data_IF_091450786515
#
_entry.id   IF_091450786515
#
_cell.length_a   1.000
_cell.length_b   1.000
_cell.length_c   1.000
_cell.angle_alpha   90.00
_cell.angle_beta   90.00
_cell.angle_gamma   90.00
#
_symmetry.space_group_name_H-M   'P 1'
#
loop_
_entity.id
_entity.type
_entity.pdbx_description
1 polymer ?
#
# COMPACT_ATOMS: atom_id res chain seq x y z
N UNK A 1 -37.98 1.63 -73.29
CA UNK A 1 -38.67 0.90 -72.53
C UNK A 1 -37.58 0.54 -71.45
N UNK A 2 -37.57 1.13 -70.49
CA UNK A 2 -36.93 1.05 -69.32
C UNK A 2 -35.45 0.32 -68.93
N UNK A 3 -34.98 0.61 -68.33
CA UNK A 3 -33.43 0.12 -67.95
C UNK A 3 -33.55 -0.91 -66.44
N UNK A 4 -33.22 -1.84 -66.69
CA UNK A 4 -33.23 -2.98 -65.65
C UNK A 4 -32.46 -2.11 -64.16
N UNK A 5 -33.14 -2.25 -63.19
CA UNK A 5 -33.24 -2.31 -61.89
C UNK A 5 -31.90 -3.11 -61.46
N UNK A 6 -30.57 -2.57 -60.92
CA UNK A 6 -30.02 -2.73 -60.14
C UNK A 6 -30.15 -3.29 -59.15
N UNK A 7 -30.18 -4.55 -58.26
CA UNK A 7 -30.75 -5.06 -57.12
C UNK A 7 -29.81 -4.29 -55.96
N UNK A 8 -29.97 -3.86 -55.08
CA UNK A 8 -29.35 -3.42 -53.84
C UNK A 8 -28.84 -4.56 -53.38
N UNK A 9 -27.07 -4.62 -52.52
CA UNK A 9 -26.97 -5.74 -52.22
C UNK A 9 -27.46 -5.75 -50.81
N UNK A 10 -27.45 -7.46 -50.92
CA UNK A 10 -28.50 -7.51 -49.53
C UNK A 10 -27.67 -7.59 -48.42
N UNK A 11 -28.13 -6.90 -47.34
CA UNK A 11 -27.35 -6.85 -46.15
C UNK A 11 -26.35 -8.40 -45.85
N UNK A 12 -24.87 -8.02 -46.05
CA UNK A 12 -24.33 -9.41 -45.44
C UNK A 12 -24.72 -9.62 -43.87
N UNK A 13 -25.04 -11.24 -43.96
CA UNK A 13 -25.42 -11.58 -42.53
C UNK A 13 -24.34 -10.99 -41.54
N UNK A 14 -24.39 -10.52 -40.56
CA UNK A 14 -23.68 -10.07 -39.41
C UNK A 14 -22.88 -11.53 -38.65
N UNK A 15 -21.97 -11.89 -39.29
CA UNK A 15 -21.12 -13.12 -39.19
C UNK A 15 -21.34 -13.38 -37.29
N UNK A 16 -21.75 -14.58 -37.01
CA UNK A 16 -22.24 -15.20 -35.96
C UNK A 16 -20.97 -15.67 -34.81
N UNK A 17 -19.57 -15.83 -35.79
CA UNK A 17 -18.53 -16.17 -34.51
C UNK A 17 -18.44 -15.31 -34.15
N UNK A 18 -18.22 -13.31 -34.92
CA UNK A 18 -17.94 -12.52 -33.70
C UNK A 18 -18.55 -12.43 -32.74
N UNK A 19 -19.99 -12.41 -32.85
CA UNK A 19 -20.81 -12.25 -30.98
C UNK A 19 -20.33 -13.73 -30.60
N UNK A 20 -20.14 -14.64 -30.81
CA UNK A 20 -19.34 -15.62 -30.07
C UNK A 20 -18.22 -15.63 -29.27
N UNK A 21 -17.38 -15.23 -29.90
CA UNK A 21 -15.90 -14.62 -29.81
C UNK A 21 -16.74 -13.47 -28.35
N UNK A 22 -17.39 -12.53 -28.81
CA UNK A 22 -17.35 -11.08 -27.65
C UNK A 22 -17.67 -11.91 -26.46
N UNK A 23 -18.88 -12.79 -26.95
CA UNK A 23 -19.75 -13.45 -25.46
C UNK A 23 -18.68 -14.20 -24.73
N UNK A 24 -17.64 -15.09 -25.75
CA UNK A 24 -16.74 -15.42 -24.59
C UNK A 24 -15.46 -14.54 -24.31
N UNK A 25 -15.29 -13.58 -24.31
CA UNK A 25 -14.47 -12.83 -24.13
C UNK A 25 -14.78 -12.53 -22.88
N UNK A 26 -16.02 -11.62 -23.44
CA UNK A 26 -16.96 -10.98 -21.83
C UNK A 26 -16.97 -11.63 -20.64
N UNK A 27 -17.47 -13.51 -21.10
CA UNK A 27 -17.64 -14.76 -19.97
C UNK A 27 -16.14 -14.57 -19.13
N UNK A 28 -15.07 -14.97 -19.75
CA UNK A 28 -13.75 -14.87 -19.21
C UNK A 28 -13.20 -13.60 -18.27
N UNK A 29 -13.41 -12.50 -18.98
CA UNK A 29 -13.11 -11.34 -17.87
C UNK A 29 -13.51 -10.87 -17.05
N UNK A 30 -15.17 -11.52 -16.79
CA UNK A 30 -15.92 -11.76 -15.85
C UNK A 30 -15.58 -12.69 -14.83
N UNK A 31 -15.11 -13.68 -15.15
CA UNK A 31 -14.47 -14.93 -14.26
C UNK A 31 -13.04 -14.28 -14.11
N UNK A 32 -12.16 -13.79 -14.26
CA UNK A 32 -11.26 -13.43 -14.15
C UNK A 32 -11.36 -12.58 -13.12
N UNK A 33 -12.08 -11.53 -13.33
CA UNK A 33 -12.16 -10.53 -12.51
C UNK A 33 -13.16 -11.17 -10.87
N UNK A 34 -14.17 -12.10 -11.04
CA UNK A 34 -14.52 -12.83 -10.06
C UNK A 34 -13.22 -13.69 -9.66
N UNK A 35 -12.47 -14.35 -10.07
CA UNK A 35 -11.34 -15.01 -9.68
C UNK A 35 -10.17 -13.42 -8.46
N UNK A 36 -10.31 -12.60 -8.87
CA UNK A 36 -9.23 -11.80 -8.73
C UNK A 36 -9.96 -11.44 -7.32
N UNK A 37 -11.45 -11.10 -7.36
CA UNK A 37 -12.17 -10.53 -6.10
C UNK A 37 -11.75 -11.61 -5.04
N UNK A 38 -12.33 -13.03 -5.55
CA UNK A 38 -12.48 -13.74 -3.88
C UNK A 38 -10.47 -14.23 -3.64
N UNK A 39 -9.59 -14.03 -4.63
CA UNK A 39 -7.98 -13.52 -4.30
C UNK A 39 -7.85 -12.50 -2.94
N UNK A 40 -8.36 -11.60 -3.54
CA UNK A 40 -7.98 -9.97 -2.60
C UNK A 40 -9.04 -10.53 -1.80
N UNK A 41 -10.23 -11.22 -1.75
CA UNK A 41 -11.17 -11.33 -0.22
C UNK A 41 -10.47 -12.48 0.76
N UNK A 42 -10.16 -13.42 -0.06
CA UNK A 42 -9.06 -13.90 0.91
C UNK A 42 -8.47 -13.95 1.96
N UNK A 43 -7.22 -12.75 0.86
CA UNK A 43 -5.99 -12.07 1.64
C UNK A 43 -6.95 -10.95 2.93
N UNK A 44 -7.90 -10.09 2.50
CA UNK A 44 -8.26 -9.60 3.46
C UNK A 44 -8.56 -10.37 4.55
N UNK A 45 -9.58 -11.65 4.69
CA UNK A 45 -9.58 -12.07 5.48
C UNK A 45 -8.73 -13.11 6.05
N UNK A 46 -7.67 -13.10 6.10
CA UNK A 46 -6.06 -13.82 6.29
C UNK A 46 -5.38 -12.63 6.98
N UNK A 47 -5.81 -11.64 6.63
CA UNK A 47 -4.51 -10.72 7.30
C UNK A 47 -5.31 -9.78 8.02
N UNK A 48 -6.83 -9.02 7.98
CA UNK A 48 -7.43 -8.07 8.45
C UNK A 48 -8.82 -8.60 9.16
N UNK A 49 -8.74 -9.89 9.44
CA UNK A 49 -9.55 -10.35 10.25
C UNK A 49 -9.62 -10.30 11.86
N UNK A 50 -10.91 -9.57 13.02
CA UNK A 50 -10.49 -9.22 13.62
C UNK A 50 -10.22 -10.19 14.76
N UNK A 51 -10.51 -11.06 15.12
CA UNK A 51 -10.16 -11.92 15.76
C UNK A 51 -8.52 -13.06 14.99
N UNK A 52 -7.59 -12.34 15.41
CA UNK A 52 -6.01 -13.31 15.02
C UNK A 52 -6.14 -14.96 15.29
N UNK A 53 -7.22 -15.46 15.96
CA UNK A 53 -6.73 -17.16 15.72
C UNK A 53 -8.05 -17.53 14.83
N UNK A 54 -8.60 -16.78 14.17
CA UNK A 54 -9.65 -17.27 13.16
C UNK A 54 -9.18 -16.47 11.74
N UNK A 55 -8.27 -15.29 11.83
CA UNK A 55 -7.74 -15.13 10.30
C UNK A 55 -7.72 -16.28 9.53
N UNK A 56 -7.35 -17.14 9.81
CA UNK A 56 -6.79 -18.51 8.34
C UNK A 56 -8.17 -19.27 8.35
N UNK A 57 -8.93 -19.93 9.31
CA UNK A 57 -9.95 -20.55 9.31
C UNK A 57 -11.29 -19.84 8.14
N UNK A 58 -11.36 -18.52 8.46
CA UNK A 58 -12.45 -17.69 8.21
C UNK A 58 -11.97 -17.26 6.45
N UNK A 59 -10.35 -17.18 6.00
CA UNK A 59 -10.07 -16.82 4.72
C UNK A 59 -10.38 -18.84 3.44
N UNK A 60 -10.22 -19.48 4.39
CA UNK A 60 -10.50 -20.88 4.01
C UNK A 60 -11.45 -21.40 3.88
N UNK A 61 -12.63 -21.20 4.84
CA UNK A 61 -13.79 -21.16 5.10
C UNK A 61 -14.38 -20.38 3.80
N UNK A 62 -14.19 -19.36 3.29
CA UNK A 62 -14.66 -18.69 2.26
C UNK A 62 -14.42 -18.80 0.81
N UNK A 63 -12.91 -19.29 1.18
CA UNK A 63 -12.79 -20.09 -0.14
C UNK A 63 -13.59 -21.29 -0.62
N UNK A 64 -13.41 -22.14 0.46
CA UNK A 64 -14.39 -23.30 0.50
C UNK A 64 -15.85 -23.36 -0.15
N UNK A 65 -16.62 -22.16 0.83
CA UNK A 65 -17.71 -21.94 -0.18
C UNK A 65 -18.07 -21.24 -1.69
N UNK A 66 -16.55 -20.33 -1.96
CA UNK A 66 -16.97 -19.93 -3.31
C UNK A 66 -16.42 -21.20 -4.18
N UNK A 67 -15.88 -22.66 -3.71
CA UNK A 67 -15.64 -23.72 -4.27
C UNK A 67 -16.79 -24.38 -4.65
N UNK A 68 -17.49 -24.68 -3.45
CA UNK A 68 -18.51 -25.30 -3.28
C UNK A 68 -20.03 -24.87 -4.00
N UNK A 69 -20.06 -23.07 -4.12
CA UNK A 69 -21.08 -22.37 -4.96
C UNK A 69 -20.53 -22.92 -6.14
N UNK A 70 -19.47 -22.86 -6.94
CA UNK A 70 -19.02 -22.89 -8.31
C UNK A 70 -19.09 -24.37 -8.94
N UNK A 71 -19.02 -25.47 -8.23
CA UNK A 71 -19.56 -26.63 -8.61
C UNK A 71 -20.73 -27.07 -7.84
N UNK A 72 -21.52 -27.01 -8.02
CA UNK A 72 -22.83 -27.61 -7.06
C UNK A 72 -24.25 -26.01 -7.81
N UNK A 73 -23.57 -24.89 -8.03
CA UNK A 73 -24.49 -24.10 -8.16
C UNK A 73 -24.63 -23.81 -10.25
N UNK A 74 -25.92 -24.24 -10.47
CA UNK A 74 -25.74 -24.03 -12.52
C UNK A 74 -27.19 -23.73 -12.59
N UNK A 75 -27.26 -22.57 -13.71
CA UNK A 75 -26.30 -21.83 -14.59
C UNK A 75 -25.00 -21.33 -14.02
N UNK A 76 -24.04 -20.96 -14.47
CA UNK A 76 -22.51 -20.31 -14.17
C UNK A 76 -22.64 -19.30 -13.58
N UNK A 77 -23.46 -18.49 -14.27
CA UNK A 77 -23.59 -17.12 -13.91
C UNK A 77 -24.33 -16.90 -12.83
N UNK A 78 -25.59 -17.85 -12.07
CA UNK A 78 -25.72 -17.66 -10.41
C UNK A 78 -24.94 -17.71 -9.94
N UNK A 79 -23.73 -18.84 -9.94
CA UNK A 79 -22.57 -19.12 -8.65
C UNK A 79 -21.87 -18.25 -9.14
N UNK A 80 -21.46 -17.37 -10.21
CA UNK A 80 -20.43 -15.90 -10.27
C UNK A 80 -21.08 -15.04 -9.61
N UNK A 81 -22.68 -14.64 -9.56
CA UNK A 81 -23.37 -13.89 -8.74
C UNK A 81 -23.36 -13.81 -7.89
N UNK A 82 -23.48 -15.11 -7.25
CA UNK A 82 -23.48 -15.84 -5.54
C UNK A 82 -21.99 -15.55 -4.91
N UNK A 83 -20.89 -15.35 -5.47
CA UNK A 83 -19.76 -15.28 -5.20
C UNK A 83 -19.42 -13.83 -5.63
N UNK A 84 -19.86 -13.17 -6.78
CA UNK A 84 -19.25 -11.64 -6.38
C UNK A 84 -20.00 -10.92 -5.06
N UNK A 85 -21.60 -11.62 -4.72
CA UNK A 85 -21.73 -10.95 -3.51
C UNK A 85 -21.28 -11.23 -2.25
N UNK A 86 -20.33 -12.47 -1.95
CA UNK A 86 -20.10 -12.61 -0.84
C UNK A 86 -18.64 -11.66 -0.70
N UNK A 87 -17.80 -11.74 -2.07
CA UNK A 87 -16.56 -10.54 -2.22
C UNK A 87 -17.06 -9.07 -1.75
N UNK A 88 -18.28 -8.97 -2.28
CA UNK A 88 -19.08 -7.46 -1.61
C UNK A 88 -19.08 -7.58 -0.50
N UNK A 89 -19.76 -8.54 0.28
CA UNK A 89 -19.53 -8.97 1.94
C UNK A 89 -18.54 -8.14 2.43
N UNK A 90 -17.31 -9.43 2.16
CA UNK A 90 -16.35 -8.95 2.67
C UNK A 90 -15.58 -7.30 2.41
N UNK A 91 -15.79 -7.30 1.02
CA UNK A 91 -15.01 -5.32 0.71
C UNK A 91 -15.96 -4.54 1.55
N UNK A 92 -17.61 -4.52 1.80
CA UNK A 92 -18.29 -3.75 3.04
C UNK A 92 -17.56 -3.95 4.49
N UNK A 93 -17.08 -4.94 4.73
CA UNK A 93 -17.03 -5.00 6.22
C UNK A 93 -15.52 -4.63 5.72
N UNK A 94 -14.59 -4.47 5.18
CA UNK A 94 -13.24 -4.74 4.85
C UNK A 94 -13.32 -3.24 4.99
N UNK A 95 -13.92 -2.26 4.23
CA UNK A 95 -14.13 -0.51 4.04
C UNK A 95 -14.92 -0.05 5.22
N UNK A 96 -15.02 -0.91 6.34
CA UNK A 96 -15.55 -0.46 7.91
C UNK A 96 -14.34 -0.13 8.83
N UNK A 97 -12.94 -1.17 8.27
CA UNK A 97 -11.83 -1.22 9.44
C UNK A 97 -11.34 0.68 9.62
N UNK A 98 -10.81 0.60 10.73
CA UNK A 98 -10.72 2.16 10.42
C UNK A 98 -9.31 2.27 11.57
N UNK A 99 -8.18 2.70 11.34
CA UNK A 99 -7.17 2.93 11.93
C UNK A 99 -6.88 3.36 13.35
N UNK A 100 -6.05 2.56 14.34
CA UNK A 100 -6.30 3.50 15.50
C UNK A 100 -4.90 3.98 15.84
N UNK A 101 -4.69 4.93 16.71
CA UNK A 101 -4.27 5.75 17.19
C UNK A 101 -3.32 5.91 18.45
N UNK A 102 -4.20 4.80 19.61
CA UNK A 102 -3.26 4.49 20.77
C UNK A 102 -3.66 2.47 20.68
N UNK A 103 -2.28 1.86 20.26
CA UNK A 103 -2.01 0.54 20.58
C UNK A 103 -0.59 0.85 20.88
N UNK A 104 -0.10 -0.72 21.33
CA UNK A 104 1.40 -0.52 22.23
C UNK A 104 2.11 -0.35 21.15
N UNK A 105 2.59 0.50 20.33
CA UNK A 105 3.50 0.62 18.91
C UNK A 105 4.77 0.24 19.50
N UNK A 106 5.39 -0.28 18.68
CA UNK A 106 7.28 -0.24 18.73
C UNK A 106 7.89 0.87 18.90
N UNK A 107 8.79 1.16 19.67
CA UNK A 107 9.86 2.47 19.82
C UNK A 107 9.57 3.31 19.04
N UNK A 108 10.44 2.99 17.71
CA UNK A 108 10.50 3.24 16.56
C UNK A 108 9.34 4.18 15.69
N UNK A 109 8.15 3.96 15.96
CA UNK A 109 6.87 4.26 15.55
C UNK A 109 5.94 4.64 16.81
N UNK A 110 6.70 4.76 17.93
CA UNK A 110 5.72 5.52 19.32
C UNK A 110 4.87 6.78 18.76
N UNK A 111 5.90 7.98 18.70
CA UNK A 111 5.60 9.01 18.94
C UNK A 111 5.60 9.33 17.67
N UNK A 112 4.20 10.10 16.99
CA UNK A 112 3.98 11.20 16.21
C UNK A 112 4.62 12.37 15.87
N UNK A 113 5.37 12.97 15.01
CA UNK A 113 5.73 14.09 14.90
C UNK A 113 4.55 15.46 14.99
N UNK A 114 5.12 16.50 15.54
CA UNK A 114 3.76 17.29 15.43
C UNK A 114 5.04 19.02 14.95
N UNK A 115 4.60 19.98 14.53
CA UNK A 115 5.04 20.95 14.37
C UNK A 115 3.90 22.32 14.42
N UNK A 116 5.05 23.13 15.29
CA UNK A 116 4.31 24.75 15.41
C UNK A 116 5.65 25.54 14.27
N UNK A 117 4.24 26.30 13.54
CA UNK A 117 4.86 27.33 12.44
C UNK A 117 4.13 28.96 13.32
N UNK A 118 5.36 29.67 13.45
CA UNK A 118 5.77 30.77 13.69
C UNK A 118 6.57 32.08 12.83
N UNK A 119 5.64 31.90 11.39
CA UNK A 119 6.54 32.73 10.92
C UNK A 119 7.56 32.16 9.88
N UNK A 120 9.16 32.70 10.00
CA UNK A 120 9.93 31.95 9.02
C UNK A 120 10.61 30.75 10.22
N UNK A 121 9.86 30.80 11.50
CA UNK A 121 10.78 29.82 12.40
C UNK A 121 9.47 28.80 12.33
N UNK A 122 10.11 27.14 12.21
CA UNK A 122 9.01 25.75 12.36
C UNK A 122 10.29 25.09 13.24
N UNK A 123 8.97 25.17 14.91
CA UNK A 123 9.41 24.34 15.85
C UNK A 123 8.60 23.09 15.37
N UNK A 124 9.54 21.60 15.05
CA UNK A 124 9.42 20.43 14.97
C UNK A 124 9.48 19.73 15.97
N UNK A 125 8.34 18.92 17.26
CA UNK A 125 8.57 17.90 17.98
C UNK A 125 8.59 17.03 17.66
N UNK A 126 9.10 15.60 18.60
CA UNK A 126 9.45 14.34 18.03
C UNK A 126 10.20 14.11 17.09
N UNK A 127 11.48 14.84 16.62
CA UNK A 127 12.13 14.59 15.36
C UNK A 127 12.67 13.76 16.16
N UNK A 128 12.78 12.48 15.53
CA UNK A 128 13.69 10.95 15.84
C UNK A 128 15.39 11.42 15.34
N UNK A 129 16.04 10.59 17.00
CA UNK A 129 17.16 10.78 16.61
C UNK A 129 17.91 9.46 17.26
N UNK A 130 17.40 8.43 17.18
CA UNK A 130 17.77 7.14 17.63
C UNK A 130 19.39 6.47 17.04
N UNK A 131 20.26 6.29 17.87
CA UNK A 131 21.47 5.62 17.86
C UNK A 131 21.40 4.45 17.93
N UNK A 132 21.87 3.80 16.55
CA UNK A 132 21.92 2.18 16.89
C UNK A 132 22.95 1.43 17.08
N UNK A 133 23.31 0.76 17.89
CA UNK A 133 24.09 -0.26 17.82
C UNK A 133 23.80 -1.57 16.67
N UNK A 134 22.88 -2.32 16.54
CA UNK A 134 22.21 -2.94 16.16
C UNK A 134 20.75 -2.77 15.52
N UNK A 135 19.96 -3.88 14.46
CA UNK A 135 18.00 -3.24 14.08
C UNK A 135 17.51 -3.23 15.50
N UNK A 136 18.14 -3.94 16.43
CA UNK A 136 17.16 -4.65 17.55
C UNK A 136 17.64 -3.78 18.96
N UNK A 137 19.12 -2.95 18.66
CA UNK A 137 19.48 -2.55 20.12
C UNK A 137 20.06 -1.41 19.74
N UNK A 138 19.31 -0.12 20.43
CA UNK A 138 19.31 1.39 19.97
C UNK A 138 19.17 2.33 20.97
N UNK A 139 19.34 3.51 21.31
CA UNK A 139 18.45 4.16 22.23
C UNK A 139 17.80 5.16 21.37
N UNK A 140 16.61 5.11 22.34
CA UNK A 140 15.46 6.03 22.20
C UNK A 140 15.14 8.00 22.34
N UNK A 141 15.91 8.48 21.21
CA UNK A 141 15.67 9.92 21.36
C UNK A 141 14.73 10.49 20.59
N UNK A 142 14.25 11.69 21.51
CA UNK A 142 13.31 12.35 20.44
C UNK A 142 13.11 13.42 20.63
N UNK A 143 13.61 14.60 19.78
CA UNK A 143 14.58 15.94 20.17
C UNK A 143 13.08 17.05 19.69
N UNK A 144 13.82 17.83 20.11
CA UNK A 144 12.93 20.01 19.04
C UNK A 144 13.74 19.84 18.74
N UNK A 145 13.04 20.05 17.36
CA UNK A 145 13.92 20.96 16.76
C UNK A 145 13.97 22.34 16.03
N UNK A 146 14.37 23.42 15.90
CA UNK A 146 13.87 24.68 15.32
C UNK A 146 14.57 25.20 13.85
N UNK A 147 14.11 25.33 12.91
CA UNK A 147 14.55 25.62 11.60
C UNK A 147 13.59 26.69 11.46
N UNK A 148 15.00 27.65 10.58
CA UNK A 148 14.16 28.82 9.62
C UNK A 148 14.03 28.21 8.28
N UNK A 149 12.66 28.78 7.67
CA UNK A 149 12.79 28.58 6.32
C UNK A 149 13.60 29.26 5.23
N UNK A 150 13.24 30.42 5.47
CA UNK A 150 14.75 31.07 4.74
C UNK A 150 16.20 30.76 5.11
N UNK A 151 16.43 29.35 5.81
CA UNK A 151 17.67 28.66 5.37
C UNK A 151 17.85 27.70 4.80
N UNK A 152 16.42 27.43 4.45
CA UNK A 152 16.20 26.11 3.49
C UNK A 152 17.26 27.01 2.39
N UNK A 153 18.57 25.54 2.00
CA UNK A 153 19.01 25.32 0.57
C UNK A 153 19.15 24.18 -0.21
N UNK A 154 18.85 23.34 0.36
CA UNK A 154 19.19 21.82 -0.04
C UNK A 154 17.49 20.74 0.07
N UNK A 155 17.39 20.16 -0.84
CA UNK A 155 16.50 18.94 -0.89
C UNK A 155 17.22 17.75 -1.11
N UNK A 156 17.23 16.54 -0.67
CA UNK A 156 17.65 15.51 -0.76
C UNK A 156 16.78 14.42 -0.70
N UNK A 157 17.07 13.56 -1.67
CA UNK A 157 16.16 12.38 -1.74
C UNK A 157 16.59 11.00 -1.38
N UNK A 158 16.85 10.54 -0.85
CA UNK A 158 17.30 9.12 -0.66
C UNK A 158 16.47 8.19 -1.27
N UNK A 159 16.89 7.25 -2.26
CA UNK A 159 15.96 5.72 -2.44
C UNK A 159 16.40 4.96 -1.59
N UNK A 160 15.41 3.91 -0.93
CA UNK A 160 16.06 3.10 -0.26
C UNK A 160 15.35 1.30 -0.87
N UNK A 161 16.01 0.22 -1.41
CA UNK A 161 15.44 -0.54 -2.14
C UNK A 161 15.90 -1.74 -1.01
N UNK A 162 14.94 -2.76 -0.32
CA UNK A 162 14.85 -4.11 0.32
C UNK A 162 13.86 -4.39 -0.35
N UNK A 163 14.81 -6.17 -0.19
CA UNK A 163 13.97 -7.14 -0.56
C UNK A 163 13.51 -7.78 -2.12
N UNK A 164 13.30 -6.47 -3.22
CA UNK A 164 13.25 -7.11 -4.20
C UNK A 164 13.21 -5.50 -5.10
N UNK A 165 14.25 -5.41 -5.84
CA UNK A 165 14.43 -4.32 -6.81
C UNK A 165 13.48 -3.50 -7.50
N UNK A 166 12.00 -3.73 -7.14
CA UNK A 166 10.81 -3.17 -7.75
C UNK A 166 10.27 -2.60 -6.59
N UNK A 167 10.50 -2.36 -5.42
CA UNK A 167 10.23 -2.10 -4.22
C UNK A 167 10.93 -0.96 -3.66
N UNK A 168 10.71 0.37 -3.40
CA UNK A 168 11.52 1.41 -3.09
C UNK A 168 10.79 2.00 -1.90
N UNK A 169 11.64 2.80 -1.12
CA UNK A 169 11.52 3.58 0.09
C UNK A 169 12.10 5.04 0.09
N UNK A 170 10.89 5.77 -1.09
CA UNK A 170 11.32 7.31 -0.81
C UNK A 170 11.75 8.07 0.79
N UNK A 171 12.84 8.70 1.20
CA UNK A 171 12.90 9.81 2.17
C UNK A 171 13.06 10.94 1.90
N UNK A 172 12.70 12.12 2.19
CA UNK A 172 13.01 13.28 1.99
C UNK A 172 13.98 14.01 2.83
N UNK A 173 14.89 14.16 2.77
CA UNK A 173 15.94 15.49 3.51
C UNK A 173 16.09 16.99 3.11
N UNK A 174 15.44 17.31 4.00
CA UNK A 174 15.55 19.28 4.23
C UNK A 174 16.42 19.95 4.68
N UNK A 175 17.56 20.62 4.03
CA UNK A 175 19.15 20.85 4.37
C UNK A 175 18.45 22.42 5.08
N UNK A 176 18.64 22.96 6.53
CA UNK A 176 18.25 24.33 6.41
C UNK A 176 20.25 24.59 7.38
N UNK A 177 21.02 24.49 6.94
CA UNK A 177 22.06 24.77 7.09
C UNK A 177 22.64 24.30 8.21
N UNK A 178 22.77 25.64 8.66
CA UNK A 178 23.19 25.61 10.76
C UNK A 178 22.26 25.04 11.13
N UNK A 179 21.18 25.41 10.95
CA UNK A 179 19.39 25.18 11.97
C UNK A 179 19.39 23.37 11.72
N UNK A 180 20.44 23.10 11.07
CA UNK A 180 20.14 21.18 11.00
C UNK A 180 19.74 20.66 9.89
N UNK A 181 19.53 19.63 9.77
CA UNK A 181 19.04 18.60 8.51
C UNK A 181 17.88 18.09 8.86
N UNK A 182 16.18 17.97 8.57
CA UNK A 182 15.25 17.29 8.59
C UNK A 182 14.92 16.17 7.67
N UNK A 183 14.90 14.81 7.86
CA UNK A 183 14.36 13.86 7.38
C UNK A 183 13.00 13.37 7.20
N UNK A 184 12.08 13.28 6.37
CA UNK A 184 10.36 12.85 6.45
C UNK A 184 10.90 11.47 5.61
N UNK A 185 10.03 10.56 6.37
CA UNK A 185 9.62 9.32 5.86
C UNK A 185 8.29 8.92 6.03
N UNK A 186 7.45 8.39 5.68
CA UNK A 186 6.54 7.45 5.29
C UNK A 186 6.31 5.78 5.56
N UNK A 187 6.09 5.49 6.93
CA UNK A 187 6.56 4.44 7.38
C UNK A 187 5.21 3.37 7.37
N UNK A 188 5.26 1.88 8.10
CA UNK A 188 4.52 1.35 8.57
C UNK A 188 4.47 1.65 9.95
N UNK A 189 3.16 2.01 10.83
CA UNK A 189 3.22 1.82 11.91
C UNK A 189 2.80 0.29 12.71
N UNK A 190 4.13 -0.44 13.11
CA UNK A 190 3.42 -1.52 13.41
C UNK A 190 3.41 -1.73 15.51
N UNK A 191 2.62 -2.77 15.71
CA UNK A 191 2.79 -2.89 17.21
C UNK A 191 3.91 -3.93 17.64
N UNK A 192 3.71 -3.47 18.79
CA UNK A 192 4.95 -4.87 19.32
C UNK A 192 4.24 -6.44 19.53
N UNK A 193 5.17 -7.01 18.81
CA UNK A 193 4.90 -8.69 18.56
C UNK A 193 4.60 -8.35 16.99
N UNK A 194 4.27 -7.38 16.22
CA UNK A 194 4.46 -7.38 15.00
C UNK A 194 5.25 -7.61 14.12
N UNK A 195 5.55 -8.42 12.94
CA UNK A 195 6.46 -8.53 11.92
C UNK A 195 6.44 -8.23 10.85
N UNK A 196 7.38 -7.49 9.95
CA UNK A 196 6.64 -6.82 8.79
C UNK A 196 6.52 -8.05 7.71
N UNK A 197 5.57 -7.73 6.88
CA UNK A 197 4.92 -8.47 5.26
C UNK A 197 4.31 -7.56 4.26
N UNK A 198 5.15 -8.19 3.53
CA UNK A 198 4.85 -7.29 1.77
C UNK A 198 3.37 -7.52 1.77
N UNK A 199 2.89 -8.46 1.69
CA UNK A 199 1.97 -8.74 1.82
C UNK A 199 0.53 -8.28 2.44
N UNK A 200 0.89 -8.72 3.62
CA UNK A 200 0.40 -7.84 4.97
C UNK A 200 -0.10 -6.54 4.58
N UNK A 201 1.24 -5.61 4.05
CA UNK A 201 0.89 -4.29 3.65
C UNK A 201 -0.16 -3.95 2.43
N UNK A 202 -0.38 -5.17 1.68
CA UNK A 202 -1.56 -4.64 0.53
C UNK A 202 -3.31 -4.59 1.26
N UNK A 203 -2.96 -4.80 2.50
CA UNK A 203 -4.28 -5.03 2.90
C UNK A 203 -4.39 -4.06 4.09
N UNK A 204 -5.11 -3.57 5.02
CA UNK A 204 -5.12 -2.77 6.68
C UNK A 204 -4.18 -3.34 7.51
N UNK A 205 -3.20 -4.23 7.28
CA UNK A 205 -2.87 -4.89 8.59
C UNK A 205 -1.87 -3.63 9.47
N UNK A 206 -1.50 -2.63 8.69
CA UNK A 206 -0.33 -1.68 9.03
C UNK A 206 -1.38 -0.22 9.05
N UNK A 207 -1.19 0.56 10.41
CA UNK A 207 -1.29 1.76 10.69
C UNK A 207 -0.13 2.74 9.54
N UNK A 208 -0.25 3.62 9.32
CA UNK A 208 0.63 4.48 8.56
C UNK A 208 1.03 5.77 9.42
N UNK A 209 2.32 5.85 9.88
CA UNK A 209 2.91 6.47 10.21
C UNK A 209 3.87 7.53 9.28
N UNK A 210 3.92 8.99 9.35
CA UNK A 210 5.05 10.35 8.91
C UNK A 210 6.29 10.25 10.25
N UNK A 211 7.30 9.48 9.96
CA UNK A 211 8.77 10.21 10.88
C UNK A 211 9.22 11.61 10.31
N UNK A 212 9.70 12.66 11.28
CA UNK A 212 10.44 13.31 11.20
C UNK A 212 11.80 12.73 11.78
N UNK A 213 12.57 12.80 11.65
CA UNK A 213 13.98 12.20 11.79
C UNK A 213 15.13 12.63 11.48
N UNK A 214 16.23 12.74 12.12
CA UNK A 214 17.90 13.12 11.82
C UNK A 214 17.87 11.88 10.61
N UNK A 215 19.07 12.42 9.60
CA UNK A 215 19.87 11.37 8.68
C UNK A 215 20.54 10.21 9.59
N UNK A 216 21.15 10.58 10.22
CA UNK A 216 21.87 9.82 11.12
C UNK A 216 21.13 8.22 12.38
N UNK A 217 19.73 8.60 11.90
CA UNK A 217 18.66 7.53 12.72
C UNK A 217 18.31 6.63 11.12
N UNK A 218 17.08 7.84 10.07
CA UNK A 218 16.56 7.31 9.26
C UNK A 218 17.34 6.47 8.36
N UNK A 219 18.45 6.90 8.09
CA UNK A 219 19.42 6.90 6.94
C UNK A 219 20.11 5.52 6.98
N UNK A 220 21.07 5.88 8.42
CA UNK A 220 22.01 4.95 8.94
C UNK A 220 21.35 3.69 8.95
N UNK A 221 20.59 3.81 9.92
CA UNK A 221 19.82 2.63 9.75
C UNK A 221 19.67 1.52 8.95
N UNK A 222 19.65 2.04 7.92
CA UNK A 222 18.94 1.63 6.31
C UNK A 222 20.64 0.92 5.80
N UNK A 223 21.35 2.46 5.88
CA UNK A 223 22.80 1.82 5.24
C UNK A 223 24.00 1.12 5.98
N UNK A 224 23.79 0.97 7.03
CA UNK A 224 25.02 0.19 7.85
C UNK A 224 24.36 -0.59 9.07
N UNK A 225 22.89 -0.94 9.35
CA UNK A 225 22.48 -1.83 10.49
C UNK A 225 21.74 -2.81 9.82
N UNK A 226 21.17 -2.15 8.64
CA UNK A 226 20.00 -3.74 7.89
C UNK A 226 20.73 -3.84 6.63
N UNK A 227 20.35 -5.39 6.58
CA UNK A 227 21.48 -6.78 5.78
C UNK A 227 20.26 -6.52 4.12
N UNK A 228 20.58 -6.51 3.19
CA UNK A 228 20.18 -6.55 2.30
C UNK A 228 19.27 -4.99 1.58
N UNK A 229 19.97 -4.36 2.03
CA UNK A 229 19.48 -2.86 1.43
C UNK A 229 20.18 -1.67 0.63
N UNK A 230 19.93 -1.47 -0.51
CA UNK A 230 20.35 -0.63 -1.00
C UNK A 230 20.40 0.85 -1.42
N UNK A 231 20.75 2.03 -0.61
CA UNK A 231 20.48 3.47 -0.29
C UNK A 231 21.48 4.25 -1.23
N UNK A 232 19.91 4.81 -2.36
CA UNK A 232 20.75 5.81 -3.37
C UNK A 232 20.63 7.35 -2.88
N UNK A 233 21.38 8.11 -3.12
CA UNK A 233 21.15 9.21 -2.31
C UNK A 233 20.79 10.28 -3.93
N UNK A 234 19.91 11.28 -4.39
CA UNK A 234 20.02 11.96 -5.27
C UNK A 234 19.71 13.60 -4.70
N UNK A 235 20.34 14.32 -5.25
CA UNK A 235 20.38 15.84 -4.76
C UNK A 235 19.60 16.90 -5.69
N UNK A 236 18.31 16.95 -5.64
CA UNK A 236 17.23 17.72 -5.63
C UNK A 236 17.98 18.87 -6.11
N UNK A 237 17.94 19.32 -7.87
CA UNK A 237 18.12 20.72 -8.48
C UNK A 237 16.83 21.97 -8.06
N UNK A 238 16.81 22.40 -7.06
CA UNK A 238 15.17 23.41 -6.66
C UNK A 238 15.69 24.58 -6.81
N UNK A 239 15.28 25.71 -6.86
CA UNK A 239 15.03 27.24 -6.96
C UNK A 239 14.98 27.62 -5.24
N UNK A 240 16.10 27.67 -4.67
CA UNK A 240 15.23 28.30 -3.26
C UNK A 240 15.41 29.81 -3.17
#
# INVERSE_FOLDING_TARGET
MQPSAEGAPEPTPKKPWILRAIRGLVGFLMWLLVAIGVLWAFGALWFDFPAEAYRQPAAWTFLGLCVAVWVFIRPRWRANLGIALGVICVALWWLTLQPRQFRDWKPEVALLPRAEIDGDVVTIYNVRDFDYRTTEDFDVDYERMRVRLSKLRGVDVFINYWGSPYMAHPIVSFDFGEDGRVCFSIETRQEKGEGYSALGGLYRRYELIYIAATERDVIRVRSNFREGEDVYLYHLKAPF
#
